data_IF_244424620947
#
_entry.id   IF_244424620947
#
_cell.length_a   1.000
_cell.length_b   1.000
_cell.length_c   1.000
_cell.angle_alpha   90.00
_cell.angle_beta   90.00
_cell.angle_gamma   90.00
#
_symmetry.space_group_name_H-M   'P 1'
#
loop_
_entity.id
_entity.type
_entity.pdbx_description
1 polymer ?
#
# COMPACT_ATOMS: atom_id res chain seq x y z
N UNK A 1 -22.66 -2.11 -12.18
CA UNK A 1 -21.63 -3.68 -11.78
C UNK A 1 -20.34 -3.72 -11.93
N UNK A 2 -19.12 -3.46 -11.20
CA UNK A 2 -17.87 -3.74 -11.59
C UNK A 2 -17.53 -5.39 -11.40
N UNK A 3 -18.52 -6.13 -11.59
CA UNK A 3 -18.70 -7.37 -10.87
C UNK A 3 -18.25 -8.76 -11.70
N UNK A 4 -17.98 -8.13 -13.21
CA UNK A 4 -17.25 -9.31 -13.95
C UNK A 4 -16.13 -8.33 -14.75
N UNK A 5 -15.29 -7.91 -14.00
CA UNK A 5 -13.82 -7.62 -14.80
C UNK A 5 -12.89 -8.02 -14.34
N UNK A 6 -13.12 -9.23 -15.60
CA UNK A 6 -12.01 -10.36 -16.05
C UNK A 6 -10.86 -10.20 -15.49
N UNK A 7 -10.13 -9.52 -15.41
CA UNK A 7 -9.31 -8.96 -15.51
C UNK A 7 -8.03 -9.32 -14.36
N UNK A 8 -8.82 -9.35 -12.68
CA UNK A 8 -8.43 -9.69 -11.41
C UNK A 8 -8.43 -11.27 -11.39
N UNK A 9 -9.37 -11.93 -11.67
CA UNK A 9 -9.53 -13.42 -11.45
C UNK A 9 -8.48 -14.10 -12.35
N UNK A 10 -7.90 -13.77 -13.51
CA UNK A 10 -7.13 -13.90 -14.16
C UNK A 10 -5.50 -13.77 -14.01
N UNK A 11 -5.48 -12.52 -13.72
CA UNK A 11 -4.22 -12.00 -13.10
C UNK A 11 -3.81 -12.86 -11.70
N UNK A 12 -4.61 -13.32 -11.08
CA UNK A 12 -4.91 -14.25 -9.62
C UNK A 12 -4.78 -15.48 -10.10
N UNK A 13 -5.04 -15.86 -10.93
CA UNK A 13 -4.93 -17.22 -11.38
C UNK A 13 -3.66 -17.48 -12.70
N UNK A 14 -3.12 -16.80 -12.90
CA UNK A 14 -1.62 -16.25 -13.99
C UNK A 14 -0.39 -16.18 -12.86
N UNK A 15 -0.29 -15.30 -12.04
CA UNK A 15 0.04 -14.66 -11.01
C UNK A 15 0.15 -15.20 -9.40
N UNK A 16 -0.93 -15.58 -9.06
CA UNK A 16 -1.74 -15.92 -7.66
C UNK A 16 -1.66 -13.92 -7.12
N UNK A 17 -2.16 -14.20 -6.01
CA UNK A 17 -3.01 -13.36 -5.17
C UNK A 17 -1.73 -11.83 -4.45
N UNK A 18 -0.92 -11.16 -5.27
CA UNK A 18 -0.06 -10.20 -5.39
C UNK A 18 -0.57 -9.07 -4.69
N UNK A 19 -1.83 -8.83 -4.60
CA UNK A 19 -2.25 -8.06 -3.49
C UNK A 19 -2.33 -8.17 -2.03
N UNK A 20 -2.77 -9.51 -1.90
CA UNK A 20 -2.78 -10.38 -0.49
C UNK A 20 -1.45 -10.63 0.26
N UNK A 21 -0.60 -11.51 -1.04
CA UNK A 21 0.88 -11.23 -0.72
C UNK A 21 1.37 -10.07 -0.60
N UNK A 22 1.47 -8.93 -1.12
CA UNK A 22 2.01 -7.73 -0.49
C UNK A 22 1.44 -7.24 0.78
N UNK A 23 0.20 -7.20 0.95
CA UNK A 23 -0.49 -7.19 2.68
C UNK A 23 0.10 -8.06 3.56
N UNK A 24 0.23 -9.22 3.61
CA UNK A 24 0.81 -10.23 4.26
C UNK A 24 2.39 -10.17 4.64
N UNK A 25 2.89 -9.77 3.57
CA UNK A 25 4.58 -9.38 3.65
C UNK A 25 4.56 -7.73 4.12
N UNK A 26 3.78 -7.02 4.08
CA UNK A 26 3.99 -5.68 4.77
C UNK A 26 3.51 -5.45 5.91
N UNK A 27 3.00 -6.44 6.54
CA UNK A 27 1.96 -7.00 7.99
C UNK A 27 3.32 -7.79 8.43
N UNK A 28 3.95 -8.46 8.10
CA UNK A 28 5.41 -9.39 8.62
C UNK A 28 6.41 -8.30 8.95
N UNK A 29 6.84 -7.52 7.91
CA UNK A 29 7.92 -6.42 7.88
C UNK A 29 7.82 -5.49 9.49
N UNK A 30 5.79 -4.89 9.07
CA UNK A 30 5.66 -3.85 9.99
C UNK A 30 6.05 -4.08 11.69
N UNK A 31 5.67 -5.31 11.82
CA UNK A 31 5.79 -6.11 13.30
C UNK A 31 6.78 -6.75 13.58
N UNK A 32 8.34 -7.13 12.31
CA UNK A 32 9.32 -7.04 12.45
C UNK A 32 9.93 -5.88 13.05
N UNK A 33 9.66 -4.76 12.53
CA UNK A 33 10.31 -3.54 12.58
C UNK A 33 10.31 -2.62 13.86
N UNK A 34 8.51 -3.07 14.12
CA UNK A 34 7.94 -2.72 15.62
C UNK A 34 9.26 -3.68 16.56
N UNK A 35 9.07 -4.49 16.69
CA UNK A 35 10.06 -5.29 17.44
C UNK A 35 11.47 -4.93 17.32
N UNK A 36 12.29 -4.60 16.49
CA UNK A 36 13.40 -3.61 16.61
C UNK A 36 13.21 -3.01 16.92
N UNK A 37 12.54 -1.72 16.84
CA UNK A 37 12.11 -0.94 17.79
C UNK A 37 12.05 -0.30 18.87
N UNK A 38 11.28 -1.87 19.48
CA UNK A 38 10.72 -1.68 20.69
C UNK A 38 11.83 -1.25 21.60
N UNK A 39 13.24 -1.18 21.59
CA UNK A 39 14.25 -1.12 22.79
C UNK A 39 14.37 0.24 22.77
N UNK A 40 14.35 0.98 21.36
CA UNK A 40 14.67 2.61 20.98
C UNK A 40 13.36 3.62 21.39
N UNK A 41 12.52 2.62 21.67
CA UNK A 41 10.87 3.23 21.45
C UNK A 41 10.56 3.47 23.22
N UNK A 42 11.40 2.59 24.28
CA UNK A 42 11.54 2.95 25.66
C UNK A 42 12.56 4.34 26.08
N UNK A 43 13.17 4.89 24.91
CA UNK A 43 13.95 6.20 25.19
C UNK A 43 13.53 7.10 24.54
N UNK A 44 12.52 6.99 24.03
CA UNK A 44 11.78 8.12 22.71
C UNK A 44 10.54 8.28 22.68
N UNK A 45 9.85 8.26 23.88
CA UNK A 45 8.17 8.59 24.15
C UNK A 45 7.70 9.80 23.29
N UNK A 46 8.36 10.50 23.38
CA UNK A 46 8.16 12.36 22.83
C UNK A 46 8.12 12.58 20.99
N UNK A 47 8.32 11.64 20.32
CA UNK A 47 8.64 12.00 19.08
C UNK A 47 8.13 11.40 18.24
N UNK A 48 7.12 10.95 17.99
CA UNK A 48 6.36 10.62 17.06
C UNK A 48 5.85 11.54 15.80
N UNK A 49 6.19 11.95 15.04
CA UNK A 49 5.63 12.93 13.95
C UNK A 49 4.71 12.26 13.46
N UNK A 50 3.38 12.19 14.13
CA UNK A 50 1.70 11.71 13.30
C UNK A 50 1.85 11.76 11.98
N UNK A 51 2.34 10.90 11.18
CA UNK A 51 1.97 10.81 9.93
C UNK A 51 1.03 10.38 9.24
N UNK A 52 0.07 11.28 8.69
CA UNK A 52 -1.50 11.31 7.88
C UNK A 52 -1.29 9.92 6.94
N UNK A 53 -1.87 8.92 7.23
CA UNK A 53 -1.53 7.83 6.81
C UNK A 53 -2.38 8.12 5.11
N UNK A 54 -1.57 8.89 4.21
CA UNK A 54 -2.76 9.34 3.32
C UNK A 54 -3.19 7.61 2.47
N UNK A 55 -4.44 7.58 2.19
CA UNK A 55 -4.64 6.42 1.72
C UNK A 55 -4.93 6.61 0.20
N UNK A 56 -3.80 6.78 -0.31
CA UNK A 56 -4.21 7.08 -1.82
C UNK A 56 -2.72 7.62 -2.67
N UNK A 57 -2.01 7.97 -2.31
CA UNK A 57 -0.78 9.04 -2.63
C UNK A 57 -0.05 8.14 -3.71
N UNK A 58 -0.12 6.87 -3.67
CA UNK A 58 1.32 6.18 -4.68
C UNK A 58 0.66 5.91 -6.10
N UNK A 59 -0.73 5.70 -5.62
CA UNK A 59 -1.63 4.88 -7.11
C UNK A 59 -2.29 5.95 -8.12
N UNK A 60 -2.61 7.02 -7.82
CA UNK A 60 -3.26 8.25 -8.08
C UNK A 60 -2.56 9.58 -9.04
N UNK A 61 -1.21 8.86 -8.98
CA UNK A 61 0.03 10.09 -9.46
C UNK A 61 0.17 9.68 -11.32
N UNK A 62 -0.14 8.46 -11.51
CA UNK A 62 0.38 7.38 -12.81
C UNK A 62 -1.32 7.77 -13.66
N UNK A 63 -2.14 7.96 -12.66
CA UNK A 63 -3.73 8.56 -13.80
C UNK A 63 -4.13 9.59 -13.80
N UNK A 64 -2.91 10.50 -15.08
CA UNK A 64 -3.42 11.37 -15.72
C UNK A 64 -3.85 11.04 -16.69
N UNK A 65 -5.03 10.92 -17.16
CA UNK A 65 -6.22 10.71 -18.23
C UNK A 65 -5.24 11.36 -19.54
N UNK A 66 -4.96 10.43 -20.22
CA UNK A 66 -4.67 11.23 -21.85
C UNK A 66 -6.09 11.46 -22.34
N UNK A 67 -6.21 12.82 -22.57
CA UNK A 67 -7.29 13.50 -23.13
C UNK A 67 -7.59 14.90 -22.78
N UNK A 68 -6.56 15.79 -22.39
CA UNK A 68 -7.15 17.08 -22.20
C UNK A 68 -5.68 17.87 -23.12
N UNK A 69 -6.40 18.19 -24.42
CA UNK A 69 -5.35 19.29 -24.95
C UNK A 69 -6.98 20.62 -25.11
N UNK A 70 -6.49 21.58 -24.61
CA UNK A 70 -7.32 22.76 -25.06
C UNK A 70 -7.37 23.88 -26.13
N UNK A 71 -7.84 23.87 -27.44
CA UNK A 71 -7.18 24.41 -28.31
C UNK A 71 -6.57 26.28 -28.35
#
# INVERSE_FOLDING_TARGET
MFQDSPIYDRLVAERGDIPLQTRREAERVSRELEYAMRPLSSYGAGLTPERPASPGAGWQRTALLPGSLPH
#
